data_IF_745528971715
#
_entry.id   IF_745528971715
#
_cell.length_a   1.000
_cell.length_b   1.000
_cell.length_c   1.000
_cell.angle_alpha   90.00
_cell.angle_beta   90.00
_cell.angle_gamma   90.00
#
_symmetry.space_group_name_H-M   'P 1'
#
loop_
_entity.id
_entity.type
_entity.pdbx_description
1 polymer ?
#
# COMPACT_ATOMS: atom_id res chain seq x y z
N UNK A 1 -33.25 56.49 -35.23
CA UNK A 1 -31.81 56.09 -35.87
C UNK A 1 -31.47 54.99 -34.81
N UNK A 2 -31.89 53.80 -34.34
CA UNK A 2 -31.70 52.88 -33.23
C UNK A 2 -30.65 51.88 -33.61
N UNK A 3 -29.50 51.77 -33.65
CA UNK A 3 -28.36 51.33 -33.11
C UNK A 3 -28.79 49.68 -32.22
N UNK A 4 -29.11 48.87 -32.28
CA UNK A 4 -29.35 47.74 -31.86
C UNK A 4 -28.00 46.60 -31.93
N UNK A 5 -27.52 46.75 -30.35
CA UNK A 5 -26.77 46.22 -29.81
C UNK A 5 -27.02 44.78 -29.84
N UNK A 6 -26.18 43.52 -30.55
CA UNK A 6 -26.42 42.50 -31.01
C UNK A 6 -25.59 41.58 -29.98
N UNK A 7 -25.92 41.23 -28.78
CA UNK A 7 -24.95 40.49 -27.75
C UNK A 7 -25.02 38.91 -28.64
N UNK A 8 -23.73 38.77 -28.45
CA UNK A 8 -23.13 37.37 -29.16
C UNK A 8 -23.27 36.57 -27.63
N UNK A 9 -24.28 35.46 -28.09
CA UNK A 9 -23.95 34.49 -26.75
C UNK A 9 -22.67 33.94 -26.26
N UNK A 10 -22.06 33.29 -25.13
CA UNK A 10 -20.97 33.05 -25.03
C UNK A 10 -21.34 31.64 -24.32
N UNK A 11 -19.91 30.98 -25.49
CA UNK A 11 -19.83 29.33 -24.80
C UNK A 11 -20.66 29.24 -23.98
N UNK A 12 -21.19 27.86 -23.58
CA UNK A 12 -21.76 26.93 -22.66
C UNK A 12 -20.43 26.40 -22.44
N UNK A 13 -19.56 26.85 -20.85
CA UNK A 13 -18.53 25.39 -20.24
C UNK A 13 -18.71 24.13 -20.00
N UNK A 14 -18.50 23.44 -21.13
CA UNK A 14 -19.15 21.73 -21.08
C UNK A 14 -18.81 21.23 -20.05
N UNK A 15 -19.26 20.05 -19.68
CA UNK A 15 -19.07 19.47 -18.22
C UNK A 15 -17.42 18.95 -17.88
N UNK A 16 -17.28 19.89 -16.44
CA UNK A 16 -15.51 19.55 -16.54
C UNK A 16 -15.73 18.38 -16.33
N UNK A 17 -14.72 17.30 -16.79
CA UNK A 17 -14.54 15.96 -16.82
C UNK A 17 -13.78 16.08 -14.92
N UNK A 18 -14.74 15.13 -14.66
CA UNK A 18 -14.61 15.19 -12.92
C UNK A 18 -12.84 14.12 -12.67
N UNK A 19 -12.35 14.56 -11.83
CA UNK A 19 -10.44 14.55 -11.74
C UNK A 19 -10.70 12.76 -11.33
N UNK A 20 -10.33 11.85 -12.44
CA UNK A 20 -9.96 10.53 -12.40
C UNK A 20 -9.65 10.05 -11.02
N UNK A 21 -10.42 9.11 -10.80
CA UNK A 21 -9.85 8.20 -9.61
C UNK A 21 -8.71 7.75 -9.08
N UNK A 22 -8.76 7.86 -8.21
CA UNK A 22 -6.99 7.55 -7.59
C UNK A 22 -6.86 6.20 -7.43
N UNK A 23 -6.13 5.70 -8.35
CA UNK A 23 -5.59 4.41 -8.45
C UNK A 23 -4.02 3.71 -8.20
N UNK A 24 -3.29 2.39 -8.49
CA UNK A 24 -2.33 2.41 -7.86
C UNK A 24 -1.34 3.02 -9.36
N UNK A 25 -1.74 3.20 -10.55
CA UNK A 25 -0.66 3.47 -11.63
C UNK A 25 -0.50 5.51 -10.99
N UNK A 26 -1.36 6.09 -10.60
CA UNK A 26 -1.13 6.98 -10.12
C UNK A 26 -0.53 7.15 -9.06
N UNK A 27 -0.64 6.46 -7.82
CA UNK A 27 0.15 6.38 -6.88
C UNK A 27 1.84 6.23 -7.43
N UNK A 28 2.30 4.94 -8.23
CA UNK A 28 3.34 5.01 -8.62
C UNK A 28 3.97 5.84 -9.34
N UNK A 29 3.43 7.15 -9.56
CA UNK A 29 3.99 8.30 -10.56
C UNK A 29 4.29 9.53 -8.99
N UNK A 30 4.07 8.85 -7.86
CA UNK A 30 4.70 9.91 -7.09
C UNK A 30 5.58 9.86 -6.14
N UNK A 31 6.60 10.88 -5.50
CA UNK A 31 7.27 10.98 -5.16
C UNK A 31 7.36 10.30 -3.41
N UNK A 32 8.64 10.04 -3.11
CA UNK A 32 8.51 9.57 -1.26
C UNK A 32 7.88 10.40 -0.57
N UNK A 33 7.89 11.64 -0.67
CA UNK A 33 7.11 12.39 0.00
C UNK A 33 5.89 13.17 0.08
N UNK A 34 5.14 12.91 -1.13
CA UNK A 34 4.30 12.83 -1.69
C UNK A 34 3.14 11.44 -0.96
N UNK A 35 3.69 10.13 -1.16
CA UNK A 35 3.15 9.36 -0.52
C UNK A 35 3.28 9.17 1.02
N UNK A 36 4.42 9.50 1.83
CA UNK A 36 4.26 10.05 2.91
C UNK A 36 2.95 10.92 3.40
N UNK A 37 2.87 12.17 2.93
CA UNK A 37 1.88 13.27 3.19
C UNK A 37 0.40 12.59 2.69
N UNK A 38 0.37 11.73 2.11
CA UNK A 38 -0.77 11.07 1.33
C UNK A 38 -1.29 10.21 2.59
N UNK A 39 -0.30 9.17 3.34
CA UNK A 39 -0.50 8.39 4.07
C UNK A 39 -0.76 8.98 5.57
N UNK A 40 -0.25 10.38 6.09
CA UNK A 40 -0.54 11.10 7.43
C UNK A 40 -1.79 11.83 7.24
N UNK A 41 -2.44 11.94 5.83
CA UNK A 41 -3.72 13.03 5.73
C UNK A 41 -4.57 11.69 5.83
N UNK A 42 -4.48 10.66 5.11
CA UNK A 42 -5.37 9.41 5.30
C UNK A 42 -6.32 9.18 6.97
N UNK A 43 -7.83 8.87 6.96
CA UNK A 43 -8.14 8.79 7.98
C UNK A 43 -7.47 7.79 8.71
N UNK A 44 -7.76 7.76 9.95
CA UNK A 44 -7.68 6.07 10.59
C UNK A 44 -8.58 5.03 10.56
N UNK A 45 -8.33 4.03 10.44
CA UNK A 45 -8.62 3.15 10.53
C UNK A 45 -9.97 2.38 11.53
N UNK A 46 -10.91 2.54 11.54
CA UNK A 46 -11.73 1.40 12.33
C UNK A 46 -12.32 0.31 12.36
N UNK A 47 -12.06 -0.25 11.43
CA UNK A 47 -12.30 -1.75 11.14
C UNK A 47 -10.99 -2.33 9.96
N UNK A 48 -10.48 -3.45 10.09
CA UNK A 48 -9.87 -4.41 8.88
C UNK A 48 -10.58 -4.86 7.99
N UNK A 49 -12.19 -4.70 8.02
CA UNK A 49 -12.40 -5.63 7.01
C UNK A 49 -12.39 -5.08 5.92
N UNK A 50 -12.27 -3.11 5.48
CA UNK A 50 -12.18 -3.02 4.17
C UNK A 50 -11.46 -3.55 3.25
N UNK A 51 -10.51 -4.05 4.21
CA UNK A 51 -9.24 -4.97 3.41
C UNK A 51 -8.90 -6.07 3.17
N UNK A 52 -10.31 -6.76 3.72
CA UNK A 52 -10.49 -8.37 3.24
C UNK A 52 -10.33 -8.78 2.35
N UNK A 53 -10.10 -10.11 1.80
CA UNK A 53 -10.04 -10.91 0.64
C UNK A 53 -8.29 -11.02 0.16
N UNK A 54 -8.57 -10.47 -1.21
CA UNK A 54 -6.87 -10.57 -1.80
C UNK A 54 -6.73 -9.71 -2.30
N UNK A 55 -6.54 -8.20 -1.90
CA UNK A 55 -6.20 -7.09 -2.80
C UNK A 55 -5.21 -7.00 -3.79
N UNK A 56 -5.20 -6.26 -4.63
CA UNK A 56 -3.70 -6.00 -5.78
C UNK A 56 -2.95 -5.85 -5.00
N UNK A 57 -1.80 -6.07 -5.07
CA UNK A 57 -0.12 -5.38 -4.49
C UNK A 57 0.84 -4.54 -5.69
N UNK A 58 0.90 -3.26 -5.38
CA UNK A 58 1.98 -2.72 -5.91
C UNK A 58 3.58 -2.29 -5.04
N UNK A 59 4.34 -2.47 -5.63
CA UNK A 59 5.32 -1.57 -5.04
C UNK A 59 5.03 0.19 -5.57
N UNK A 60 5.49 0.77 -5.22
CA UNK A 60 5.43 2.05 -5.07
C UNK A 60 7.05 3.31 -5.45
N UNK A 61 7.42 3.77 -4.15
CA UNK A 61 8.70 4.38 -3.85
C UNK A 61 9.92 3.34 -3.42
N UNK A 62 10.89 2.88 -3.64
CA UNK A 62 11.91 2.63 -2.96
C UNK A 62 13.11 3.50 -2.43
N UNK A 63 13.31 3.75 -1.08
CA UNK A 63 14.59 4.69 -0.72
C UNK A 63 15.53 3.84 -1.12
N UNK A 64 16.94 4.88 -1.90
CA UNK A 64 17.81 4.11 -1.41
C UNK A 64 18.57 3.76 -0.18
N UNK A 65 18.28 2.64 0.36
CA UNK A 65 18.62 2.45 1.61
C UNK A 65 20.33 1.98 2.04
N UNK A 66 20.75 2.45 2.60
CA UNK A 66 22.02 2.44 3.54
C UNK A 66 22.12 0.80 3.17
N UNK A 67 23.59 0.43 3.66
CA UNK A 67 24.31 -0.37 3.78
C UNK A 67 24.07 -1.20 5.30
N UNK A 68 23.57 -2.60 4.99
CA UNK A 68 23.04 -3.00 5.74
C UNK A 68 22.45 -4.57 5.56
N UNK A 69 22.73 -6.24 6.36
CA UNK A 69 22.31 -6.90 5.99
C UNK A 69 20.59 -7.24 5.42
N UNK A 70 19.68 -5.89 6.40
CA UNK A 70 18.91 -6.10 6.48
C UNK A 70 18.06 -5.19 5.01
N UNK A 71 18.87 -4.00 4.62
CA UNK A 71 18.59 -3.70 3.33
C UNK A 71 18.80 -4.26 2.36
N UNK A 72 20.05 -5.19 2.24
CA UNK A 72 20.56 -6.24 1.57
C UNK A 72 19.54 -7.25 0.85
N UNK A 73 18.72 -7.59 2.22
CA UNK A 73 17.53 -8.82 2.08
C UNK A 73 16.35 -8.02 1.82
N UNK A 74 16.38 -6.80 1.90
CA UNK A 74 14.99 -6.14 0.97
C UNK A 74 15.38 -5.67 -0.31
N UNK A 75 16.87 -5.50 -0.12
CA UNK A 75 16.85 -5.12 -1.83
C UNK A 75 17.07 -6.59 -2.52
N UNK A 76 17.39 -7.46 -2.26
CA UNK A 76 17.35 -8.47 -3.13
C UNK A 76 16.01 -9.37 -3.34
N UNK A 77 14.69 -9.14 -2.19
CA UNK A 77 13.87 -9.75 -2.58
C UNK A 77 12.81 -8.56 -3.47
N UNK A 78 12.97 -7.19 -3.13
CA UNK A 78 12.57 -6.11 -4.00
C UNK A 78 13.30 -6.09 -6.10
N UNK A 79 14.34 -6.38 -5.84
CA UNK A 79 15.47 -6.83 -7.04
C UNK A 79 15.35 -7.91 -7.69
N UNK A 80 14.61 -9.22 -7.20
CA UNK A 80 14.24 -10.43 -7.70
C UNK A 80 13.38 -9.95 -8.73
N UNK A 81 14.05 -10.06 -9.83
CA UNK A 81 13.33 -10.18 -11.11
C UNK A 81 12.29 -11.76 -11.38
N UNK A 82 12.96 -12.58 -9.83
CA UNK A 82 12.31 -13.71 -10.51
C UNK A 82 11.30 -14.23 -9.20
N UNK A 83 10.45 -12.80 -8.61
CA UNK A 83 10.03 -12.61 -7.48
C UNK A 83 8.99 -11.77 -7.62
N UNK A 84 7.80 -12.17 -8.07
CA UNK A 84 6.79 -10.89 -8.46
C UNK A 84 5.73 -10.95 -7.26
N UNK A 85 5.42 -9.90 -6.62
CA UNK A 85 4.79 -10.03 -5.36
C UNK A 85 3.66 -9.49 -5.80
N UNK A 86 2.59 -9.69 -5.71
CA UNK A 86 0.93 -9.65 -6.25
C UNK A 86 0.08 -8.85 -5.52
N UNK A 87 0.44 -8.75 -3.84
CA UNK A 87 -0.01 -8.66 -2.61
C UNK A 87 -0.03 -9.02 -2.02
N UNK A 88 -0.95 -8.97 -1.06
CA UNK A 88 -1.18 -9.51 0.03
C UNK A 88 -3.10 -10.20 0.20
N UNK A 89 -2.79 -11.63 0.97
CA UNK A 89 -4.20 -11.62 1.68
C UNK A 89 -4.39 -11.17 3.03
N UNK A 90 -5.75 -11.12 3.17
CA UNK A 90 -6.24 -10.83 4.70
C UNK A 90 -7.39 -11.44 4.64
N UNK A 91 -7.68 -11.67 5.97
CA UNK A 91 -8.30 -12.24 6.70
C UNK A 91 -8.88 -11.64 7.98
N UNK A 92 -10.12 -10.78 8.24
CA UNK A 92 -10.42 -10.21 9.68
C UNK A 92 -11.15 -11.64 10.88
N UNK A 93 -10.67 -11.59 12.12
CA UNK A 93 -11.30 -12.23 12.95
C UNK A 93 -11.88 -11.36 13.82
N UNK A 94 -11.66 -10.22 13.78
CA UNK A 94 -12.52 -9.30 14.31
C UNK A 94 -12.07 -8.22 13.43
N UNK A 95 -12.76 -7.06 14.23
CA UNK A 95 -13.15 -5.01 13.20
C UNK A 95 -11.45 -4.93 13.79
N UNK A 96 -10.76 -5.56 14.40
CA UNK A 96 -9.34 -5.29 14.79
C UNK A 96 -8.16 -5.88 15.00
N UNK A 97 -8.72 -7.10 14.90
CA UNK A 97 -7.37 -7.96 14.82
C UNK A 97 -8.29 -9.19 13.80
N UNK A 98 -6.67 -9.21 13.17
CA UNK A 98 -6.65 -10.43 11.94
C UNK A 98 -5.33 -11.13 11.19
N UNK A 99 -5.36 -11.48 10.42
CA UNK A 99 -3.95 -12.36 9.81
C UNK A 99 -4.12 -12.34 8.10
N UNK A 100 -3.52 -12.85 7.84
CA UNK A 100 -2.73 -13.13 5.96
C UNK A 100 -1.25 -13.15 5.90
N UNK A 101 -1.10 -13.25 4.80
CA UNK A 101 0.38 -13.62 4.16
C UNK A 101 0.46 -13.02 2.90
N UNK A 102 1.27 -12.91 2.56
CA UNK A 102 2.29 -11.85 0.87
C UNK A 102 1.46 -13.29 -0.19
N UNK A 103 1.65 -12.80 -1.10
CA UNK A 103 1.28 -13.49 -2.46
C UNK A 103 2.18 -13.46 -3.32
N UNK A 104 2.90 -14.29 -3.75
CA UNK A 104 4.00 -14.26 -4.42
C UNK A 104 4.20 -15.33 -5.54
N UNK A 105 4.57 -14.83 -6.98
CA UNK A 105 4.68 -15.44 -8.08
C UNK A 105 6.17 -16.01 -8.12
N UNK A 106 6.31 -17.13 -8.03
CA UNK A 106 7.34 -17.67 -7.72
C UNK A 106 8.28 -18.19 -9.71
N UNK A 107 9.52 -18.73 -9.89
CA UNK A 107 9.61 -18.94 -11.16
C UNK A 107 9.81 -20.46 -11.54
N UNK A 108 9.00 -20.57 -12.48
CA UNK A 108 8.97 -22.80 -12.70
C UNK A 108 8.20 -22.96 -12.15
N UNK A 109 7.71 -24.60 -12.23
CA UNK A 109 6.63 -25.07 -11.30
C UNK A 109 6.02 -24.61 -9.81
N UNK A 110 6.91 -23.62 -9.29
CA UNK A 110 6.65 -23.51 -8.09
C UNK A 110 5.22 -22.41 -7.86
N UNK A 111 4.93 -21.65 -9.31
CA UNK A 111 4.23 -20.84 -9.71
C UNK A 111 3.32 -20.16 -8.54
N UNK A 112 1.93 -19.69 -7.83
CA UNK A 112 1.70 -18.75 -6.85
C UNK A 112 2.12 -19.56 -5.81
N UNK A 113 2.14 -18.55 -4.93
CA UNK A 113 2.63 -19.07 -3.46
C UNK A 113 2.03 -17.90 -2.04
N UNK A 114 1.51 -18.18 -1.16
CA UNK A 114 1.06 -17.40 0.18
C UNK A 114 2.43 -17.75 0.88
N UNK A 115 3.02 -17.04 0.56
CA UNK A 115 4.35 -16.47 2.08
C UNK A 115 4.75 -15.37 3.33
N UNK A 116 5.28 -15.63 4.07
CA UNK A 116 5.44 -15.22 4.85
C UNK A 116 4.04 -14.33 5.84
N UNK A 117 3.97 -15.29 6.55
CA UNK A 117 2.32 -14.80 7.51
C UNK A 117 2.37 -14.01 8.06
N UNK A 118 1.38 -12.95 8.46
CA UNK A 118 1.32 -11.61 9.50
C UNK A 118 0.53 -11.50 9.76
N UNK A 119 -0.04 -11.31 11.61
CA UNK A 119 -0.76 -11.23 12.04
C UNK A 119 -1.44 -9.05 11.52
N UNK A 120 -2.34 -9.00 11.87
CA UNK A 120 -2.72 -7.56 11.92
C UNK A 120 -3.90 -7.21 12.86
N UNK A 121 -2.90 -5.68 12.96
CA UNK A 121 -4.70 -5.45 14.50
C UNK A 121 -4.15 -3.77 14.29
N UNK A 122 -5.05 -3.00 14.59
CA UNK A 122 -5.02 -1.56 14.89
C UNK A 122 -4.36 -0.89 15.67
N UNK A 123 -3.88 -0.01 15.66
CA UNK A 123 -3.02 0.29 16.90
C UNK A 123 -1.70 1.44 16.16
N UNK A 124 -0.74 2.11 17.17
CA UNK A 124 -0.62 3.34 16.58
C UNK A 124 0.22 3.02 15.79
N UNK A 125 0.53 4.21 14.81
CA UNK A 125 1.39 4.01 13.86
C UNK A 125 2.98 4.73 13.74
N UNK A 126 4.40 3.90 13.26
CA UNK A 126 5.17 4.73 13.72
C UNK A 126 5.63 5.88 12.96
N UNK A 127 4.87 5.91 12.38
CA UNK A 127 5.11 7.31 11.06
C UNK A 127 4.36 8.87 11.64
N UNK A 128 3.57 8.59 12.73
CA UNK A 128 2.70 9.78 13.08
C UNK A 128 2.11 9.76 14.36
N UNK A 129 2.32 8.38 15.14
CA UNK A 129 1.27 8.00 16.43
C UNK A 129 -0.22 7.85 16.03
N UNK A 130 -1.15 8.05 14.92
CA UNK A 130 -2.23 7.96 14.84
C UNK A 130 -2.32 6.38 14.46
N UNK A 131 -3.80 5.88 14.71
CA UNK A 131 -4.03 4.96 14.23
C UNK A 131 -3.72 4.14 12.78
N UNK A 132 -3.26 3.28 12.38
CA UNK A 132 -2.99 2.67 11.22
C UNK A 132 -3.33 0.80 11.20
N UNK A 133 -3.56 0.01 10.13
CA UNK A 133 -3.46 -1.50 10.27
C UNK A 133 -2.36 -1.47 9.75
N UNK A 134 -1.95 -2.57 11.12
CA UNK A 134 -0.53 -2.58 11.44
C UNK A 134 0.04 -4.50 10.97
N UNK A 135 0.76 -4.50 10.00
CA UNK A 135 1.07 -5.57 9.67
C UNK A 135 2.64 -6.28 10.42
N UNK A 136 2.11 -7.19 11.11
CA UNK A 136 3.42 -7.65 12.05
C UNK A 136 3.83 -9.16 12.01
N UNK A 137 5.23 -9.17 11.21
CA UNK A 137 5.43 -10.61 10.72
C UNK A 137 6.62 -11.38 11.90
N UNK A 138 6.42 -10.71 12.89
CA UNK A 138 7.26 -11.26 14.25
C UNK A 138 6.61 -12.79 14.27
N UNK A 139 6.27 -13.71 13.60
CA UNK A 139 5.86 -15.41 13.78
C UNK A 139 7.08 -16.32 14.00
N UNK A 140 7.01 -17.18 14.60
CA UNK A 140 7.84 -18.17 14.53
C UNK A 140 8.15 -18.88 13.25
N UNK A 141 7.30 -18.75 12.40
CA UNK A 141 7.01 -19.70 11.02
C UNK A 141 7.90 -18.27 9.95
N UNK A 142 8.20 -17.63 10.18
CA UNK A 142 8.82 -16.24 9.33
C UNK A 142 10.74 -16.52 9.63
N UNK A 143 11.66 -16.65 8.76
CA UNK A 143 12.45 -16.30 9.24
C UNK A 143 13.01 -14.59 9.10
N UNK A 144 14.21 -14.89 10.14
CA UNK A 144 14.63 -13.76 11.25
C UNK A 144 14.05 -12.35 10.00
N UNK A 145 14.97 -12.50 9.00
CA UNK A 145 15.36 -10.51 8.59
C UNK A 145 13.66 -10.70 7.84
N UNK A 146 12.55 -11.74 7.50
CA UNK A 146 10.70 -11.35 7.53
C UNK A 146 10.35 -10.74 9.30
N UNK A 147 11.06 -11.59 10.17
CA UNK A 147 10.32 -10.82 11.28
C UNK A 147 10.77 -9.72 11.99
N UNK A 148 12.09 -8.73 11.09
CA UNK A 148 12.28 -7.73 11.15
C UNK A 148 11.39 -6.74 10.36
N UNK A 149 10.79 -7.43 9.50
CA UNK A 149 9.64 -6.31 8.66
C UNK A 149 8.84 -5.91 9.49
N UNK A 150 7.83 -4.24 9.22
CA UNK A 150 6.90 -3.94 9.90
C UNK A 150 6.46 -3.27 9.03
N UNK A 151 5.16 -3.55 8.66
CA UNK A 151 3.97 -3.08 7.62
C UNK A 151 3.25 -1.92 8.34
N UNK A 152 2.27 -1.44 7.74
CA UNK A 152 1.65 0.00 8.41
C UNK A 152 0.65 -0.08 6.89
N UNK A 153 -0.81 0.04 6.79
CA UNK A 153 -1.67 0.84 5.87
C UNK A 153 -2.73 1.51 6.52
N UNK A 154 -3.22 2.20 5.73
CA UNK A 154 -4.37 3.71 5.63
C UNK A 154 -5.03 3.61 4.53
N UNK A 155 -6.00 3.42 4.31
CA UNK A 155 -7.25 3.92 3.03
C UNK A 155 -6.74 5.48 2.94
N UNK A 156 -6.17 5.48 1.34
CA UNK A 156 -6.21 7.19 0.87
C UNK A 156 -7.10 6.93 -0.02
N UNK A 157 -7.73 6.12 -0.88
CA UNK A 157 -9.27 6.58 -1.56
C UNK A 157 -10.34 4.94 -1.40
N UNK A 158 -10.94 5.17 -1.19
CA UNK A 158 -12.14 3.81 -1.22
C UNK A 158 -11.86 2.75 -1.70
N UNK A 159 -11.33 1.85 -0.81
CA UNK A 159 -10.62 0.50 -1.56
C UNK A 159 -9.01 0.33 -2.36
N UNK A 160 -8.34 1.47 -1.80
CA UNK A 160 -7.06 1.95 -1.63
C UNK A 160 -6.61 2.42 -1.10
N UNK A 161 -5.39 1.27 -0.28
CA UNK A 161 -4.70 1.22 0.72
C UNK A 161 -2.90 1.42 0.25
N UNK A 162 -2.78 2.88 0.98
CA UNK A 162 -0.83 2.80 1.06
C UNK A 162 -0.78 2.67 2.34
N UNK A 163 0.59 2.40 2.07
CA UNK A 163 1.50 2.18 3.58
C UNK A 163 2.93 2.11 3.44
N UNK A 164 3.58 2.54 4.05
CA UNK A 164 5.25 1.90 4.49
C UNK A 164 5.20 0.48 4.62
N UNK A 165 6.64 -0.18 3.78
CA UNK A 165 7.10 -1.06 4.89
C UNK A 165 8.41 -1.02 5.35
N UNK A 166 8.72 -1.19 6.66
CA UNK A 166 9.82 -0.75 7.43
C UNK A 166 10.38 -1.82 8.17
N UNK A 167 11.60 -1.54 8.33
CA UNK A 167 12.30 -2.19 8.92
C UNK A 167 12.53 -1.91 10.61
N UNK A 168 12.33 -3.12 11.89
CA UNK A 168 12.70 -2.51 13.27
C UNK A 168 14.67 -2.46 13.00
N UNK A 169 14.59 -1.30 13.65
CA UNK A 169 15.81 -1.08 14.21
C UNK A 169 16.16 -0.50 15.54
N UNK A 170 16.94 -0.57 15.92
CA UNK A 170 17.06 -0.35 17.34
C UNK A 170 16.53 1.03 18.17
N UNK A 171 16.72 2.29 16.94
CA UNK A 171 15.88 3.43 17.29
C UNK A 171 14.38 3.60 16.36
N UNK A 172 13.53 1.81 16.74
CA UNK A 172 12.45 2.13 15.87
C UNK A 172 12.31 2.01 14.40
N UNK A 173 11.12 1.78 14.43
CA UNK A 173 10.78 1.13 12.75
C UNK A 173 11.06 2.35 11.48
N UNK A 174 12.24 1.69 10.76
CA UNK A 174 12.78 2.95 9.90
C UNK A 174 11.79 2.87 8.02
N UNK A 175 11.22 3.29 7.58
CA UNK A 175 10.75 3.03 6.39
C UNK A 175 11.88 3.14 5.11
N UNK A 176 11.62 1.74 4.21
CA UNK A 176 12.09 1.58 3.27
C UNK A 176 11.87 1.57 2.06
N UNK A 177 10.37 1.23 2.19
CA UNK A 177 9.72 1.18 0.79
C UNK A 177 7.92 1.87 0.87
N UNK A 178 7.30 2.21 -0.22
CA UNK A 178 6.03 2.66 -0.06
C UNK A 178 5.55 1.58 -1.02
N UNK A 179 4.43 1.01 -0.25
CA UNK A 179 3.27 -0.10 -1.68
C UNK A 179 1.61 0.48 -1.32
N UNK A 180 1.21 0.00 -2.27
CA UNK A 180 -0.13 0.11 -2.13
C UNK A 180 -1.33 -1.43 -2.43
N UNK A 181 -1.96 -1.18 -1.75
CA UNK A 181 -3.08 -2.50 -2.05
C UNK A 181 -4.71 -1.74 -2.48
N UNK A 182 -4.54 -2.41 -4.14
CA UNK A 182 -6.10 -1.94 -4.35
C UNK A 182 -7.33 -3.26 -4.09
N UNK A 183 -8.64 -3.16 -3.27
CA UNK A 183 -9.16 -3.98 -3.51
C UNK A 183 -10.51 -3.90 -4.19
N UNK A 184 -10.54 -2.81 -4.79
CA UNK A 184 -11.34 -2.82 -5.85
C UNK A 184 -11.38 -3.71 -7.41
N UNK A 185 -10.22 -3.98 -7.35
CA UNK A 185 -9.50 -4.86 -8.59
C UNK A 185 -8.92 -6.07 -7.99
N UNK A 186 -10.06 -7.27 -7.36
CA UNK A 186 -8.82 -8.20 -6.90
C UNK A 186 -7.92 -9.26 -8.11
N UNK A 187 -6.92 -9.62 -7.36
CA UNK A 187 -5.56 -10.35 -8.06
C UNK A 187 -6.44 -11.27 -8.71
N UNK A 188 -6.08 -11.96 -9.70
CA UNK A 188 -6.42 -12.83 -10.40
C UNK A 188 -6.44 -14.45 -9.88
N UNK A 189 -5.49 -14.54 -9.27
CA UNK A 189 -5.70 -15.30 -7.84
C UNK A 189 -6.97 -16.13 -6.85
N UNK A 190 -7.10 -17.27 -8.53
CA UNK A 190 -8.25 -17.98 -7.70
C UNK A 190 -7.78 -19.22 -6.67
#
# INVERSE_FOLDING_TARGET
MDHATESTPRPASGPRAAPAALDLDKLASRTFDELEQMYRAAPEPTSLRGVDGKPRGRMLAVLAVSKGLVGEGLRRFAASRSFVWDGKTFASESDTLGKGHNRVQLPGLLGRQGLFPFETRIDASSVDGRKAIILDYDLSANPPYIRAIHDEIREVAPGLYLGPAMVKTARGPATVLWFALDTRSPSAWS
#
